data_IF_946628860717
#
_entry.id   IF_946628860717
#
_cell.length_a   1.000
_cell.length_b   1.000
_cell.length_c   1.000
_cell.angle_alpha   90.00
_cell.angle_beta   90.00
_cell.angle_gamma   90.00
#
_symmetry.space_group_name_H-M   'P 1'
#
loop_
_entity.id
_entity.type
_entity.pdbx_description
1 polymer ?
#
# COMPACT_ATOMS: atom_id res chain seq x y z
N UNK A 1 -3.57 -11.12 -0.04
CA UNK A 1 -2.91 -9.91 -0.54
C UNK A 1 -1.09 -9.79 0.17
N UNK A 2 -0.44 -9.75 -0.99
CA UNK A 2 0.84 -9.59 -0.57
C UNK A 2 2.05 -8.24 -0.87
N UNK A 3 1.44 -7.48 0.49
CA UNK A 3 2.72 -6.20 0.30
C UNK A 3 3.85 -6.29 -0.09
N UNK A 4 4.76 -5.86 -0.44
CA UNK A 4 6.27 -5.77 -0.43
C UNK A 4 7.06 -4.43 0.12
N UNK A 5 8.00 -4.39 1.06
CA UNK A 5 8.54 -3.56 1.63
C UNK A 5 9.89 -3.63 1.30
N UNK A 6 10.81 -2.00 1.27
CA UNK A 6 12.15 -2.46 1.35
C UNK A 6 12.95 -1.99 2.79
N UNK A 7 13.81 -1.80 3.45
CA UNK A 7 14.15 -1.80 4.21
C UNK A 7 15.82 -1.57 3.85
N UNK A 8 16.37 -0.22 4.26
CA UNK A 8 17.49 -0.11 3.37
C UNK A 8 18.60 -0.17 4.48
N UNK A 9 19.92 -0.33 4.22
CA UNK A 9 21.23 0.24 4.41
C UNK A 9 22.16 -1.28 4.27
N UNK A 10 22.74 -1.53 3.36
CA UNK A 10 23.90 -2.49 2.95
C UNK A 10 23.11 -3.74 2.72
N UNK A 11 21.99 -3.86 2.95
CA UNK A 11 21.27 -5.70 2.59
C UNK A 11 19.86 -4.96 1.95
N UNK A 12 19.97 -5.45 0.60
CA UNK A 12 18.05 -5.25 0.42
C UNK A 12 17.75 -6.10 1.04
N UNK A 13 16.63 -5.78 2.30
CA UNK A 13 15.62 -6.63 2.95
C UNK A 13 14.23 -6.47 1.65
N UNK A 14 13.71 -7.65 2.02
CA UNK A 14 12.61 -7.66 1.08
C UNK A 14 11.44 -7.99 2.63
N UNK A 15 10.46 -7.51 2.64
CA UNK A 15 9.56 -7.32 3.62
C UNK A 15 8.39 -8.07 3.32
N UNK A 16 7.86 -9.31 3.34
CA UNK A 16 6.40 -9.57 3.15
C UNK A 16 5.45 -9.09 4.46
N UNK A 17 3.99 -9.09 4.58
CA UNK A 17 3.34 -8.65 5.09
C UNK A 17 1.78 -9.07 4.40
N UNK A 18 1.26 -10.32 5.39
CA UNK A 18 0.16 -10.71 4.88
C UNK A 18 0.14 -12.63 4.78
N UNK A 19 -0.81 -13.05 4.95
CA UNK A 19 -0.92 -14.79 4.53
C UNK A 19 -1.64 -15.03 3.60
N UNK A 20 -1.46 -16.24 2.27
CA UNK A 20 -1.99 -16.53 1.71
C UNK A 20 -1.50 -17.94 1.18
N UNK A 21 -2.03 -18.76 0.77
CA UNK A 21 -2.59 -19.89 0.26
C UNK A 21 -1.34 -19.92 -0.48
N UNK A 22 -0.77 -19.42 -1.18
CA UNK A 22 0.62 -19.39 -2.05
C UNK A 22 1.73 -19.36 -0.81
N UNK A 23 1.64 -18.87 0.08
CA UNK A 23 2.61 -18.70 0.89
C UNK A 23 4.27 -19.79 0.88
N UNK A 24 3.80 -21.07 0.91
CA UNK A 24 4.64 -22.14 0.89
C UNK A 24 5.49 -22.06 -0.52
N UNK A 25 4.76 -21.87 -1.16
CA UNK A 25 5.45 -21.74 -2.87
C UNK A 25 6.43 -21.22 -3.24
N UNK A 26 6.15 -19.67 -2.44
CA UNK A 26 7.23 -18.41 -2.28
C UNK A 26 8.27 -18.46 -1.66
N UNK A 27 7.84 -19.15 -0.30
CA UNK A 27 9.19 -19.69 0.77
C UNK A 27 10.20 -20.37 -0.31
N UNK A 28 9.74 -21.70 -0.72
CA UNK A 28 10.28 -22.64 -1.67
C UNK A 28 11.08 -21.81 -2.38
N UNK A 29 10.31 -20.80 -3.22
CA UNK A 29 11.42 -19.59 -4.45
C UNK A 29 12.42 -19.05 -3.69
N UNK A 30 12.35 -18.40 -2.35
CA UNK A 30 13.07 -17.75 -1.95
C UNK A 30 14.59 -18.71 -1.81
N UNK A 31 14.12 -19.64 -1.19
CA UNK A 31 15.10 -20.47 -1.27
C UNK A 31 15.86 -21.22 -2.35
N UNK A 32 14.93 -21.94 -3.19
CA UNK A 32 15.74 -22.51 -3.96
C UNK A 32 16.52 -20.86 -4.73
N UNK A 33 16.34 -19.84 -4.61
CA UNK A 33 17.24 -18.63 -5.04
C UNK A 33 18.62 -18.10 -4.20
N UNK A 34 18.42 -18.53 -3.26
CA UNK A 34 19.26 -18.17 -2.27
C UNK A 34 19.23 -17.21 -1.35
N UNK A 35 17.83 -16.47 -1.34
CA UNK A 35 17.63 -15.37 -0.95
C UNK A 35 16.93 -15.01 0.65
N UNK A 36 17.14 -16.43 1.42
CA UNK A 36 16.40 -16.62 2.78
C UNK A 36 17.06 -15.47 3.88
N UNK A 37 17.86 -14.75 3.73
CA UNK A 37 18.27 -13.77 4.49
C UNK A 37 18.11 -12.28 4.20
N UNK A 38 17.44 -12.35 2.84
CA UNK A 38 17.02 -11.08 1.98
C UNK A 38 15.70 -11.30 2.27
N UNK A 39 14.80 -12.05 2.55
CA UNK A 39 13.37 -12.26 2.59
C UNK A 39 12.73 -12.14 3.81
N UNK A 40 11.74 -11.17 3.97
CA UNK A 40 11.70 -11.38 5.69
C UNK A 40 9.66 -11.83 5.75
N UNK A 41 9.32 -12.88 6.12
CA UNK A 41 8.04 -13.12 6.17
C UNK A 41 7.32 -12.83 7.01
N UNK A 42 6.73 -11.76 7.26
CA UNK A 42 5.76 -10.92 9.04
C UNK A 42 5.09 -11.71 8.75
N UNK A 43 3.97 -12.28 8.22
CA UNK A 43 2.74 -12.46 8.41
C UNK A 43 2.07 -11.68 8.69
N UNK A 44 0.48 -12.41 9.73
CA UNK A 44 0.10 -11.75 9.99
C UNK A 44 -0.21 -10.76 10.39
N UNK A 45 -0.10 -9.44 10.39
CA UNK A 45 0.57 -8.36 11.27
C UNK A 45 -0.95 -7.39 12.06
N UNK A 46 -1.18 -6.27 12.88
CA UNK A 46 -2.04 -5.53 13.42
C UNK A 46 -1.21 -4.15 13.77
N UNK A 47 0.27 -4.10 13.16
CA UNK A 47 0.87 -2.57 13.59
C UNK A 47 1.74 -2.22 12.10
N UNK A 48 1.04 -2.50 10.79
CA UNK A 48 0.99 -2.04 9.38
C UNK A 48 1.55 -0.72 9.40
N UNK A 49 0.75 -0.10 10.24
CA UNK A 49 0.81 1.20 9.80
C UNK A 49 2.72 1.46 10.26
N UNK A 50 3.37 0.62 11.67
CA UNK A 50 4.42 0.95 12.11
C UNK A 50 5.39 0.35 10.96
N UNK A 51 4.95 -0.75 10.53
CA UNK A 51 6.09 -1.61 8.91
C UNK A 51 6.03 -0.35 8.24
N UNK A 52 4.92 0.19 7.53
CA UNK A 52 5.13 0.75 6.56
C UNK A 52 5.57 1.99 7.11
N UNK A 53 6.17 2.61 8.02
CA UNK A 53 6.76 3.94 8.56
C UNK A 53 8.72 3.26 8.45
N UNK A 54 9.07 2.17 8.60
CA UNK A 54 9.95 1.79 8.48
C UNK A 54 10.83 1.31 7.25
N UNK A 55 10.08 0.90 6.13
CA UNK A 55 10.10 0.28 4.65
C UNK A 55 10.77 2.00 3.93
N UNK A 56 11.49 1.73 3.04
CA UNK A 56 11.59 2.80 2.12
C UNK A 56 10.91 2.58 0.81
N UNK A 57 10.16 1.55 0.37
CA UNK A 57 9.31 1.95 -0.93
C UNK A 57 8.62 0.50 -0.77
N UNK A 58 7.18 0.70 -1.37
CA UNK A 58 5.98 -0.53 -1.44
C UNK A 58 5.85 -0.44 -2.62
N UNK A 59 6.33 -2.22 -2.64
CA UNK A 59 6.26 -2.42 -3.98
C UNK A 59 4.40 -3.47 -4.27
N UNK A 60 3.75 -3.24 -4.94
CA UNK A 60 3.00 -3.91 -5.35
C UNK A 60 2.02 -4.58 -6.77
N UNK A 61 3.00 -5.54 -7.44
CA UNK A 61 2.88 -5.91 -8.79
C UNK A 61 1.38 -6.93 -8.65
N UNK A 62 -0.02 -6.17 -8.64
CA UNK A 62 -1.17 -7.02 -8.15
C UNK A 62 -1.74 -7.05 -9.80
N UNK A 63 -2.14 -8.20 -10.04
CA UNK A 63 -2.93 -8.04 -11.20
C UNK A 63 -3.73 -7.72 -11.56
N UNK A 64 -5.05 -7.86 -10.36
CA UNK A 64 -6.51 -7.39 -10.12
C UNK A 64 -6.61 -6.98 -8.88
N UNK A 65 -7.36 -6.06 -8.45
CA UNK A 65 -7.60 -5.46 -7.33
C UNK A 65 -9.16 -4.32 -7.21
N UNK A 66 -9.68 -4.52 -6.10
CA UNK A 66 -10.99 -3.91 -5.92
C UNK A 66 -10.27 -2.40 -5.91
N UNK A 67 -10.08 -1.99 -4.48
CA UNK A 67 -9.99 -0.77 -3.83
C UNK A 67 -8.52 -1.08 -2.93
N UNK A 68 -7.37 -1.63 -3.22
CA UNK A 68 -5.98 -1.72 -2.15
C UNK A 68 -5.55 -0.70 -1.47
N UNK A 69 -6.69 -0.87 -0.24
CA UNK A 69 -6.41 0.38 0.90
C UNK A 69 -5.14 0.09 1.55
N UNK A 70 -4.08 -0.90 1.51
CA UNK A 70 -2.27 -0.96 1.74
C UNK A 70 -1.70 -0.05 0.76
N UNK A 71 -2.16 0.19 -0.07
CA UNK A 71 -1.77 1.33 -1.67
C UNK A 71 -1.56 2.86 -1.01
N UNK A 72 -3.38 3.13 -0.05
CA UNK A 72 -3.55 4.26 0.18
C UNK A 72 -2.90 4.26 1.34
N UNK A 73 -2.72 3.04 2.86
CA UNK A 73 -1.90 3.64 3.65
C UNK A 73 -0.49 3.70 3.48
N UNK A 74 0.31 3.04 2.65
CA UNK A 74 1.81 3.58 1.81
C UNK A 74 1.74 4.82 1.73
N UNK A 75 0.96 5.27 1.22
CA UNK A 75 1.27 6.71 0.56
C UNK A 75 0.79 8.00 1.95
N UNK A 76 -0.13 7.37 2.72
CA UNK A 76 -0.43 8.30 4.14
C UNK A 76 0.86 8.08 5.14
N UNK A 77 1.56 6.65 4.57
CA UNK A 77 3.18 6.88 5.39
C UNK A 77 3.71 7.74 4.51
N UNK A 78 3.51 8.43 3.92
CA UNK A 78 4.92 8.85 2.96
C UNK A 78 5.92 8.02 1.99
N UNK A 79 5.19 7.28 1.97
CA UNK A 79 6.26 5.80 1.15
C UNK A 79 5.96 6.10 -0.12
N UNK A 80 7.13 6.08 -1.27
CA UNK A 80 6.69 5.65 -2.89
C UNK A 80 6.52 4.31 -2.63
N UNK A 81 5.47 4.34 -3.46
CA UNK A 81 4.71 2.90 -4.31
C UNK A 81 5.18 2.61 -6.00
N UNK A 82 5.79 1.33 -5.55
CA UNK A 82 5.33 0.77 -7.36
C UNK A 82 4.17 0.10 -7.69
N UNK A 83 3.40 0.38 -8.49
CA UNK A 83 2.07 -0.78 -8.26
C UNK A 83 2.29 -0.84 -9.79
N UNK A 84 1.20 -1.80 -9.74
CA UNK A 84 0.91 -2.55 -11.27
C UNK A 84 -0.45 -1.17 -12.08
N UNK A 85 0.09 -1.00 -13.29
CA UNK A 85 -1.22 -0.39 -14.11
C UNK A 85 -2.76 -1.12 -13.91
N UNK A 86 -2.84 -2.26 -13.76
CA UNK A 86 -3.90 -3.01 -13.32
C UNK A 86 -4.44 -2.98 -12.43
N UNK A 87 -3.66 -1.72 -11.25
CA UNK A 87 -4.35 -1.65 -10.35
C UNK A 87 -5.74 0.20 -10.54
N UNK A 88 -6.59 -0.24 -9.95
CA UNK A 88 -7.52 1.24 -10.21
C UNK A 88 -6.56 2.19 -9.81
N UNK A 89 -7.10 3.56 -10.94
CA UNK A 89 -6.57 4.91 -10.81
C UNK A 89 -6.54 5.67 -9.17
N UNK A 90 -7.99 5.06 -8.76
CA UNK A 90 -8.52 6.00 -7.25
C UNK A 90 -7.86 5.55 -6.25
N UNK A 91 -6.33 4.21 -6.34
CA UNK A 91 -5.84 4.15 -5.24
C UNK A 91 -4.30 5.43 -5.37
N UNK A 92 -4.34 5.80 -6.33
CA UNK A 92 -3.35 7.06 -6.44
C UNK A 92 -3.42 8.51 -6.25
N UNK A 93 -3.75 8.57 -4.83
CA UNK A 93 -3.99 9.86 -4.35
C UNK A 93 -3.27 10.66 -3.74
N UNK A 94 -1.81 10.65 -3.84
CA UNK A 94 -0.69 11.20 -4.26
C UNK A 94 0.28 10.93 -5.25
N UNK A 95 1.57 11.66 -5.43
CA UNK A 95 1.99 12.04 -6.30
C UNK A 95 3.44 10.61 -6.09
N UNK A 96 2.69 9.95 -4.79
CA UNK A 96 3.86 8.64 -4.10
C UNK A 96 4.02 7.48 -5.43
N UNK A 97 2.52 7.49 -5.86
CA UNK A 97 2.95 6.22 -6.51
C UNK A 97 2.64 6.08 -8.10
N UNK A 98 3.67 5.23 -8.83
CA UNK A 98 4.21 5.07 -9.86
C UNK A 98 3.82 3.86 -10.51
N UNK A 99 2.95 4.03 -11.54
CA UNK A 99 2.10 2.84 -11.81
C UNK A 99 3.00 2.10 -12.94
N UNK A 100 3.30 0.97 -13.37
CA UNK A 100 4.38 0.55 -14.18
C UNK A 100 2.96 -0.99 -15.04
N UNK A 101 3.25 -1.22 -16.10
CA UNK A 101 2.50 -2.37 -16.50
C UNK A 101 3.05 -3.53 -16.56
N UNK A 102 2.60 -4.41 -15.46
CA UNK A 102 3.06 -5.92 -15.31
C UNK A 102 3.68 -7.08 -16.42
N UNK A 103 3.94 -5.95 -17.63
CA UNK A 103 4.47 -7.22 -19.00
C UNK A 103 6.03 -7.07 -18.70
N UNK A 104 6.01 -5.25 -18.48
CA UNK A 104 7.33 -5.28 -18.15
C UNK A 104 8.57 -5.81 -17.78
N UNK A 105 9.63 -6.43 -18.56
CA UNK A 105 10.99 -7.25 -17.87
C UNK A 105 11.11 -6.85 -16.49
N UNK A 106 11.00 -7.57 -15.76
CA UNK A 106 11.36 -7.53 -14.63
C UNK A 106 12.87 -6.94 -13.98
N UNK A 107 13.77 -6.14 -14.55
CA UNK A 107 14.37 -5.19 -14.63
C UNK A 107 14.41 -4.19 -14.48
N UNK A 108 13.07 -3.41 -15.55
CA UNK A 108 12.50 -2.49 -15.33
C UNK A 108 11.33 -2.09 -13.97
N UNK A 109 11.36 -3.18 -12.98
CA UNK A 109 10.67 -3.16 -12.44
C UNK A 109 11.73 -2.68 -10.82
N UNK A 110 12.56 -3.53 -11.19
CA UNK A 110 13.58 -3.73 -9.88
C UNK A 110 14.12 -2.15 -10.37
N UNK A 111 14.65 -2.16 -11.48
CA UNK A 111 15.10 -0.36 -11.59
C UNK A 111 14.22 0.86 -10.69
N UNK A 112 12.92 0.90 -10.64
CA UNK A 112 12.02 1.99 -10.65
C UNK A 112 11.70 1.75 -8.95
N UNK A 113 12.42 0.68 -8.47
CA UNK A 113 12.36 0.31 -6.89
C UNK A 113 13.56 0.93 -6.54
N UNK A 114 14.73 0.61 -7.34
CA UNK A 114 16.00 1.00 -6.59
C UNK A 114 16.53 2.60 -6.70
N UNK A 115 15.49 2.95 -8.06
CA UNK A 115 15.45 4.69 -7.71
C UNK A 115 14.83 5.04 -6.96
N UNK A 116 13.60 4.56 -6.45
CA UNK A 116 13.11 4.73 -5.07
C UNK A 116 12.99 4.85 -3.59
N UNK A 117 14.31 3.95 -3.29
CA UNK A 117 14.88 3.58 -2.51
C UNK A 117 15.36 4.75 -1.16
N UNK A 118 16.27 6.13 -2.41
CA UNK A 118 16.44 7.01 -0.95
C UNK A 118 15.77 8.33 -1.66
N UNK A 119 14.36 8.20 -1.53
CA UNK A 119 13.58 9.12 -1.80
C UNK A 119 13.14 9.63 -0.04
N UNK A 120 13.38 11.30 -0.05
CA UNK A 120 12.49 11.50 1.27
C UNK A 120 11.53 11.56 1.29
N UNK A 121 11.29 10.99 2.39
CA UNK A 121 9.64 10.75 3.07
C UNK A 121 9.12 12.16 3.01
N UNK A 122 7.35 12.52 2.39
CA UNK A 122 6.80 13.44 2.23
C UNK A 122 5.27 13.78 2.96
N UNK A 123 5.29 14.84 3.58
CA UNK A 123 3.89 14.67 4.78
C UNK A 123 2.42 14.68 3.66
N UNK A 124 1.95 13.72 3.47
CA UNK A 124 1.17 13.18 2.86
C UNK A 124 -0.22 13.38 3.37
N UNK A 125 -0.34 14.14 4.56
CA UNK A 125 -1.63 13.92 5.22
C UNK A 125 -2.88 14.73 4.83
N UNK A 126 -2.27 15.94 3.97
CA UNK A 126 -3.27 16.66 3.32
C UNK A 126 -4.44 16.37 2.12
N UNK A 127 -3.20 15.54 1.42
CA UNK A 127 -3.52 14.79 0.15
C UNK A 127 -4.43 13.92 0.49
N UNK A 128 -4.22 12.70 2.02
CA UNK A 128 -5.01 12.42 1.75
C UNK A 128 -6.48 12.39 2.67
N UNK A 129 -6.38 13.46 2.96
CA UNK A 129 -7.45 14.12 3.54
C UNK A 129 -8.43 14.83 2.78
N UNK A 130 -7.84 14.77 1.61
CA UNK A 130 -8.79 15.54 0.43
C UNK A 130 -9.45 14.43 -0.51
N UNK A 131 -8.74 13.32 -0.33
CA UNK A 131 -8.86 12.52 -1.18
C UNK A 131 -10.15 11.53 -0.20
N UNK A 132 -10.84 12.32 0.68
CA UNK A 132 -11.92 11.35 1.78
C UNK A 132 -11.12 9.89 2.19
N UNK A 133 -9.95 9.95 2.79
CA UNK A 133 -9.59 9.14 3.73
C UNK A 133 -9.23 9.03 5.05
N UNK A 134 -9.71 10.75 5.31
CA UNK A 134 -9.66 10.95 6.67
C UNK A 134 -11.00 10.47 7.88
N UNK A 135 -10.55 9.60 8.50
CA UNK A 135 -11.78 8.79 9.53
C UNK A 135 -12.75 9.75 10.30
N UNK A 136 -12.06 10.76 10.56
CA UNK A 136 -13.02 11.63 11.52
C UNK A 136 -13.70 12.79 10.91
N UNK A 137 -12.95 12.80 9.54
CA UNK A 137 -13.98 13.71 8.69
C UNK A 137 -15.24 12.94 7.70
N UNK A 138 -15.41 11.58 7.74
CA UNK A 138 -15.79 10.63 7.42
C UNK A 138 -16.72 10.34 8.28
N UNK A 139 -16.68 9.56 9.49
CA UNK A 139 -17.68 9.57 10.68
C UNK A 139 -18.56 11.31 10.88
N UNK A 140 -17.96 12.06 10.81
CA UNK A 140 -19.10 13.48 11.03
C UNK A 140 -19.51 13.67 9.91
N UNK A 141 -19.25 13.20 8.62
CA UNK A 141 -20.20 13.34 7.67
C UNK A 141 -21.48 12.38 7.49
N UNK A 142 -21.09 10.95 8.09
CA UNK A 142 -22.67 10.06 8.16
C UNK A 142 -23.09 10.52 9.29
N UNK A 143 -22.58 11.14 10.15
CA UNK A 143 -23.48 11.58 10.96
C UNK A 143 -24.39 12.40 10.58
N UNK A 144 -23.99 13.66 10.31
CA UNK A 144 -24.66 14.83 9.80
C UNK A 144 -26.17 14.09 8.25
N UNK A 145 -25.30 13.10 7.96
CA UNK A 145 -26.26 12.18 6.78
C UNK A 145 -27.28 11.72 7.71
N UNK A 146 -27.23 10.99 8.44
CA UNK A 146 -28.23 10.31 9.17
C UNK A 146 -29.11 11.49 10.18
N UNK A 147 -28.43 12.54 10.48
CA UNK A 147 -29.44 13.54 11.34
C UNK A 147 -30.10 14.24 10.31
N UNK A 148 -30.09 14.57 8.79
CA UNK A 148 -30.76 15.13 8.19
C UNK A 148 -31.75 13.77 7.82
N UNK A 149 -31.68 12.78 7.65
CA UNK A 149 -32.41 11.77 7.18
C UNK A 149 -33.61 11.03 7.81
N UNK A 150 -33.39 12.22 9.34
CA UNK A 150 -34.15 11.30 10.64
C UNK A 150 -34.92 12.62 10.63
N UNK A 151 -34.78 13.89 10.75
CA UNK A 151 -34.85 14.91 10.28
C UNK A 151 -36.46 15.06 9.02
N UNK A 152 -36.14 15.28 8.47
CA UNK A 152 -36.92 14.72 6.93
C UNK A 152 -37.91 13.87 6.91
N UNK A 153 -38.06 12.71 7.74
CA UNK A 153 -38.40 11.63 7.89
C UNK A 153 -39.79 12.19 9.35
N UNK A 154 -39.45 12.99 9.77
CA UNK A 154 -40.44 13.53 11.06
C UNK A 154 -41.20 15.11 10.26
N UNK A 155 -40.56 15.12 9.31
CA UNK A 155 -41.54 16.07 8.39
C UNK A 155 -42.56 16.04 7.44
N UNK A 156 -42.86 14.52 7.72
CA UNK A 156 -43.86 13.55 6.58
C UNK A 156 -44.99 12.62 7.56
N UNK A 157 -44.77 13.13 8.17
CA UNK A 157 -46.08 12.91 9.50
C UNK A 157 -47.14 13.95 9.53
#
# INVERSE_FOLDING_TARGET
EISLGLVGSEMCIRDRVGTGNGQSNIREKVDDLGLSDSVLFLGNRGDVNRILQAMDVFLFPSLYEGLPLSIIEAQAAGLPCIISDSVPSECRVTDLAESLDLNLPIDKWANAVLEKQSAIRKNTYQEIKNAGYDIEQNAKQLENFYIKKYENLGERN
#
